data_IF_829930923930
#
_entry.id   IF_829930923930
#
_cell.length_a   1.000
_cell.length_b   1.000
_cell.length_c   1.000
_cell.angle_alpha   90.00
_cell.angle_beta   90.00
_cell.angle_gamma   90.00
#
_symmetry.space_group_name_H-M   'P 1'
#
loop_
_entity.id
_entity.type
_entity.pdbx_description
1 polymer ?
#
# COMPACT_ATOMS: atom_id res chain seq x y z
N UNK A 1 -24.73 1.19 13.46
CA UNK A 1 -25.43 0.35 12.36
C UNK A 1 -24.75 1.49 11.32
N UNK A 2 -23.44 0.53 11.15
CA UNK A 2 -22.27 1.42 10.08
C UNK A 2 -21.98 0.60 8.99
N UNK A 3 -22.17 -0.02 8.28
CA UNK A 3 -22.14 -1.08 6.72
C UNK A 3 -22.35 -0.49 5.57
N UNK A 4 -22.83 0.43 5.10
CA UNK A 4 -22.75 1.18 3.56
C UNK A 4 -21.66 1.83 3.31
N UNK A 5 -21.33 3.00 3.88
CA UNK A 5 -20.30 3.83 3.66
C UNK A 5 -19.08 3.15 3.62
N UNK A 6 -18.86 2.06 4.13
CA UNK A 6 -17.06 1.27 4.58
C UNK A 6 -17.04 0.54 2.78
N UNK A 7 -18.61 0.02 2.64
CA UNK A 7 -18.61 -0.74 1.39
C UNK A 7 -18.81 -0.20 0.48
N UNK A 8 -18.94 0.84 0.04
CA UNK A 8 -18.74 1.80 -0.70
C UNK A 8 -17.42 2.81 -1.10
N UNK A 9 -16.52 3.33 0.56
CA UNK A 9 -15.59 3.73 0.12
C UNK A 9 -14.35 2.67 -0.60
N UNK A 10 -14.66 1.24 0.30
CA UNK A 10 -13.67 -0.32 -0.31
C UNK A 10 -13.75 -0.09 -1.80
N UNK A 11 -15.47 -0.18 -2.50
CA UNK A 11 -15.41 -0.07 -3.27
C UNK A 11 -14.50 1.04 -4.82
N UNK A 12 -14.82 1.75 -3.92
CA UNK A 12 -13.90 3.28 -4.88
C UNK A 12 -12.62 3.03 -4.76
N UNK A 13 -11.44 2.77 -3.65
CA UNK A 13 -10.27 2.24 -2.91
C UNK A 13 -10.15 1.31 -4.11
N UNK A 14 -10.69 0.35 -4.48
CA UNK A 14 -10.41 -0.42 -5.27
C UNK A 14 -10.55 -0.31 -6.81
N UNK A 15 -11.61 0.78 -6.98
CA UNK A 15 -11.56 1.01 -8.32
C UNK A 15 -10.40 1.84 -9.19
N UNK A 16 -10.20 3.00 -7.77
CA UNK A 16 -8.86 3.77 -8.21
C UNK A 16 -7.62 3.26 -8.19
N UNK A 17 -7.22 1.89 -7.17
CA UNK A 17 -6.03 1.37 -7.46
C UNK A 17 -5.82 0.71 -9.53
N UNK A 18 -7.73 0.11 -9.64
CA UNK A 18 -7.40 -0.64 -10.56
C UNK A 18 -7.54 0.35 -11.87
N UNK A 19 -8.15 1.48 -11.91
CA UNK A 19 -7.64 2.92 -12.72
C UNK A 19 -6.03 2.65 -12.78
N UNK A 20 -5.32 2.81 -11.67
CA UNK A 20 -3.92 3.75 -11.71
C UNK A 20 -3.02 2.32 -12.54
N UNK A 21 -3.69 1.17 -12.06
CA UNK A 21 -2.64 -0.07 -12.66
C UNK A 21 -2.76 -0.40 -14.28
N UNK A 22 -3.83 0.34 -14.79
CA UNK A 22 -4.56 0.32 -16.59
C UNK A 22 -4.27 1.83 -17.06
N UNK A 23 -3.16 2.24 -16.38
CA UNK A 23 -2.64 3.35 -16.95
C UNK A 23 -4.00 4.63 -17.27
N UNK A 24 -5.07 4.54 -16.53
CA UNK A 24 -6.44 5.33 -16.56
C UNK A 24 -6.47 6.50 -15.64
N UNK A 25 -5.00 7.41 -15.55
CA UNK A 25 -4.73 8.06 -14.97
C UNK A 25 -5.98 9.68 -14.73
N UNK A 26 -6.58 10.13 -15.59
CA UNK A 26 -7.98 10.94 -15.35
C UNK A 26 -9.28 9.67 -14.89
N UNK A 27 -9.52 8.81 -15.07
CA UNK A 27 -10.63 8.31 -13.91
C UNK A 27 -10.20 8.17 -12.92
N UNK A 28 -8.38 7.44 -12.85
CA UNK A 28 -8.29 7.22 -10.94
C UNK A 28 -8.54 8.40 -9.91
N UNK A 29 -8.13 9.88 -11.15
CA UNK A 29 -8.81 11.37 -10.03
C UNK A 29 -9.99 11.48 -9.55
N UNK A 30 -11.15 11.03 -11.13
CA UNK A 30 -12.58 11.37 -10.53
C UNK A 30 -12.77 10.43 -9.81
N UNK A 31 -12.15 8.95 -9.39
CA UNK A 31 -12.78 7.79 -8.59
C UNK A 31 -12.53 8.25 -7.26
N UNK A 32 -10.52 9.30 -7.50
CA UNK A 32 -10.08 9.45 -6.12
C UNK A 32 -11.01 10.34 -5.09
N UNK A 33 -11.46 11.76 -6.44
CA UNK A 33 -12.39 12.82 -5.94
C UNK A 33 -13.77 12.39 -5.06
N UNK A 34 -14.22 11.34 -6.03
CA UNK A 34 -15.53 10.48 -5.56
C UNK A 34 -15.28 9.97 -4.18
N UNK A 35 -14.17 8.86 -4.15
CA UNK A 35 -13.68 8.60 -2.59
C UNK A 35 -13.56 9.55 -1.31
N UNK A 36 -12.72 10.31 -2.03
CA UNK A 36 -13.04 11.64 -1.21
C UNK A 36 -14.23 12.12 -0.47
N UNK A 37 -15.07 12.11 -1.23
CA UNK A 37 -16.76 12.46 -0.67
C UNK A 37 -17.42 12.06 0.11
N UNK A 38 -17.27 10.44 -0.17
CA UNK A 38 -17.28 9.47 0.38
C UNK A 38 -16.94 9.06 1.66
N UNK A 39 -15.41 9.18 2.02
CA UNK A 39 -15.12 8.81 2.88
C UNK A 39 -13.68 9.88 2.76
N UNK A 40 -14.01 11.15 3.79
CA UNK A 40 -13.23 12.43 3.81
C UNK A 40 -11.37 11.83 4.62
N UNK A 41 -11.75 11.30 5.53
CA UNK A 41 -10.12 10.71 5.88
C UNK A 41 -9.72 9.86 4.83
N UNK A 42 -9.87 9.74 3.21
CA UNK A 42 -9.20 9.27 2.48
C UNK A 42 -8.17 10.04 1.96
N UNK A 43 -8.05 11.62 2.02
CA UNK A 43 -7.45 12.75 1.27
C UNK A 43 -6.12 13.12 2.58
N UNK A 44 -5.94 11.79 3.59
CA UNK A 44 -5.07 11.95 4.28
C UNK A 44 -4.05 10.48 4.08
N UNK A 45 -4.91 9.83 2.88
CA UNK A 45 -4.23 8.69 2.59
C UNK A 45 -3.06 8.80 1.30
N UNK A 46 -1.84 9.18 1.43
CA UNK A 46 -0.69 9.45 0.51
C UNK A 46 -0.51 8.40 -0.77
N UNK A 47 -0.89 7.04 -0.49
CA UNK A 47 -0.62 6.35 -1.18
C UNK A 47 -1.25 6.18 -2.42
N UNK A 48 -2.46 6.94 -2.91
CA UNK A 48 -3.31 7.30 -3.90
C UNK A 48 -2.32 7.79 -4.77
N UNK A 49 -1.71 9.54 -4.41
CA UNK A 49 -0.93 10.20 -5.07
C UNK A 49 0.24 9.65 -5.43
N UNK A 50 1.26 8.91 -4.36
CA UNK A 50 2.10 8.04 -4.88
C UNK A 50 1.93 7.10 -6.23
N UNK A 51 0.81 6.43 -6.01
CA UNK A 51 0.99 5.60 -6.86
C UNK A 51 0.84 5.94 -8.42
N UNK A 52 0.26 7.09 -7.95
CA UNK A 52 -0.10 7.96 -10.04
C UNK A 52 1.11 8.50 -10.08
N UNK A 53 1.80 9.21 -9.24
CA UNK A 53 3.05 9.51 -9.75
C UNK A 53 3.56 8.77 -10.08
N UNK A 54 4.18 7.45 -9.40
CA UNK A 54 4.65 6.40 -9.74
C UNK A 54 4.74 6.10 -11.29
N UNK A 55 3.21 5.69 -11.54
CA UNK A 55 2.18 5.39 -12.36
C UNK A 55 2.85 6.31 -14.07
N UNK A 56 3.11 7.32 -14.00
CA UNK A 56 3.60 8.90 -14.69
C UNK A 56 4.85 8.72 -15.10
N UNK A 57 5.32 7.55 -13.77
CA UNK A 57 7.30 7.72 -13.77
C UNK A 57 7.82 8.86 -13.02
N UNK A 58 7.22 9.38 -12.74
CA UNK A 58 7.42 10.57 -11.82
C UNK A 58 7.99 10.26 -10.01
N UNK A 59 8.72 9.37 -10.46
CA UNK A 59 9.51 8.82 -8.87
C UNK A 59 9.78 10.52 -7.99
N UNK A 60 10.39 11.20 -8.64
CA UNK A 60 10.26 12.82 -7.60
C UNK A 60 9.02 13.13 -7.05
N UNK A 61 8.21 13.07 -7.43
CA UNK A 61 6.71 13.97 -7.57
C UNK A 61 6.59 12.95 -6.08
N UNK A 62 6.28 11.72 -6.48
CA UNK A 62 6.01 10.83 -5.50
C UNK A 62 6.93 10.66 -4.60
N UNK A 63 8.06 10.67 -4.38
CA UNK A 63 9.32 11.25 -3.38
C UNK A 63 8.86 12.77 -2.68
N UNK A 64 8.33 13.59 -3.22
CA UNK A 64 7.68 14.99 -3.12
C UNK A 64 6.86 14.60 -2.15
N UNK A 65 5.65 14.07 -2.46
CA UNK A 65 4.39 13.77 -1.62
C UNK A 65 5.10 13.00 -0.11
N UNK A 66 5.84 11.58 -0.09
CA UNK A 66 5.92 11.04 0.94
C UNK A 66 7.11 11.84 1.82
N UNK A 67 8.37 12.60 1.50
CA UNK A 67 9.12 13.38 2.37
C UNK A 67 8.26 14.62 2.80
N UNK A 68 6.89 15.57 2.19
CA UNK A 68 6.35 16.25 3.22
C UNK A 68 5.75 15.08 3.90
N UNK A 69 5.40 14.24 4.35
CA UNK A 69 5.17 13.53 5.99
C UNK A 69 5.90 13.51 7.16
N UNK A 70 5.56 13.64 8.17
CA UNK A 70 6.32 13.29 9.61
C UNK A 70 7.35 11.71 9.24
N UNK A 71 7.99 11.36 9.67
CA UNK A 71 9.11 11.04 9.74
C UNK A 71 8.72 9.48 9.89
N UNK A 72 7.73 9.07 10.68
CA UNK A 72 6.91 8.10 11.60
C UNK A 72 5.96 7.85 10.39
N UNK A 73 5.35 8.31 9.50
CA UNK A 73 4.61 8.35 8.99
C UNK A 73 4.13 8.08 7.39
N UNK A 74 4.09 6.45 6.93
CA UNK A 74 4.15 5.40 5.49
C UNK A 74 5.51 5.43 5.43
N UNK A 75 6.22 4.45 6.33
CA UNK A 75 7.75 4.25 6.34
C UNK A 75 7.99 3.33 4.72
N UNK A 76 6.95 2.62 4.66
CA UNK A 76 6.92 1.68 3.45
C UNK A 76 7.13 2.34 2.39
N UNK A 77 6.06 3.06 2.26
CA UNK A 77 6.47 4.21 0.74
C UNK A 77 7.29 5.30 1.10
N UNK A 78 8.46 5.33 1.31
CA UNK A 78 9.87 6.46 1.48
C UNK A 78 10.13 4.85 1.38
N UNK A 79 10.66 3.95 1.46
CA UNK A 79 11.05 2.56 1.43
C UNK A 79 11.55 2.38 -0.51
N UNK A 80 9.79 2.41 -0.60
CA UNK A 80 9.75 2.39 -1.86
C UNK A 80 10.39 3.53 -2.56
N UNK A 81 9.93 4.51 -2.34
CA UNK A 81 10.72 5.67 -3.17
C UNK A 81 12.31 5.83 -3.70
N UNK A 82 12.50 5.43 -2.14
CA UNK A 82 14.34 5.36 -2.13
C UNK A 82 14.82 4.57 -3.27
N UNK A 83 14.50 3.26 -3.09
CA UNK A 83 14.59 1.88 -4.15
C UNK A 83 14.10 2.55 -5.28
N UNK A 84 13.30 3.00 -5.96
CA UNK A 84 13.24 3.43 -7.39
C UNK A 84 13.77 4.83 -7.45
N UNK A 85 14.35 5.72 -6.33
CA UNK A 85 15.55 6.58 -6.81
C UNK A 85 16.96 6.50 -7.16
N UNK A 86 17.50 4.78 -6.78
CA UNK A 86 18.44 4.22 -6.46
C UNK A 86 19.13 4.92 -4.78
N UNK A 87 18.76 5.59 -4.26
CA UNK A 87 19.34 6.12 -2.82
C UNK A 87 19.16 4.75 -1.96
N UNK A 88 20.28 4.61 -1.36
CA UNK A 88 20.72 3.34 -0.69
C UNK A 88 20.21 3.56 1.35
N UNK A 89 19.62 4.85 1.17
CA UNK A 89 18.98 4.90 2.61
C UNK A 89 17.11 4.17 2.44
N UNK A 90 17.37 3.72 0.98
CA UNK A 90 15.94 2.86 1.18
C UNK A 90 15.99 1.31 2.14
N UNK A 91 16.84 1.13 2.01
CA UNK A 91 17.87 -0.31 2.66
C UNK A 91 17.64 -0.57 4.17
N UNK A 92 17.24 0.87 4.76
CA UNK A 92 17.52 1.14 6.60
C UNK A 92 15.66 1.30 6.88
N UNK A 93 15.00 1.95 5.74
CA UNK A 93 13.45 1.97 6.27
C UNK A 93 13.31 0.33 6.03
N UNK A 94 13.62 -0.08 4.77
CA UNK A 94 13.34 -2.11 4.44
C UNK A 94 13.22 -2.35 5.55
N UNK A 95 14.80 -2.57 5.93
CA UNK A 95 14.85 -3.42 7.24
C UNK A 95 14.10 -3.37 8.55
N UNK A 96 13.78 -1.62 8.63
CA UNK A 96 12.81 -1.61 9.97
C UNK A 96 11.71 -1.93 9.84
N UNK A 97 11.24 -2.32 8.60
CA UNK A 97 9.85 -3.04 8.49
C UNK A 97 9.80 -4.60 7.86
N UNK A 98 11.28 -5.13 8.10
CA UNK A 98 10.81 -6.45 7.75
C UNK A 98 10.23 -7.39 8.65
N UNK A 99 10.20 -6.19 9.95
CA UNK A 99 8.93 -7.59 11.21
C UNK A 99 7.34 -6.96 11.08
N UNK A 100 7.13 -5.60 10.22
CA UNK A 100 6.19 -5.24 9.89
C UNK A 100 4.83 -6.20 10.23
N UNK A 101 4.18 -5.63 11.66
CA UNK A 101 2.80 -6.77 11.81
C UNK A 101 1.67 -6.68 10.67
N UNK A 102 1.96 -6.18 10.00
CA UNK A 102 1.22 -5.89 8.39
C UNK A 102 1.49 -6.76 7.35
N UNK A 103 1.05 -8.04 7.15
CA UNK A 103 1.72 -9.03 6.31
C UNK A 103 1.95 -8.15 4.62
N UNK A 104 1.27 -7.23 4.21
CA UNK A 104 1.50 -7.01 2.86
C UNK A 104 2.95 -6.07 2.97
N UNK A 105 3.05 -5.26 4.03
CA UNK A 105 3.93 -4.60 4.28
C UNK A 105 5.06 -5.23 4.54
N UNK A 106 5.29 -6.26 5.24
CA UNK A 106 6.34 -7.07 5.17
C UNK A 106 6.58 -7.84 4.46
N UNK A 107 6.10 -8.33 3.93
CA UNK A 107 5.86 -8.93 2.24
C UNK A 107 6.77 -8.09 0.99
N UNK A 108 5.84 -6.73 0.95
CA UNK A 108 6.81 -6.06 0.13
C UNK A 108 8.30 -5.22 0.35
N UNK A 109 8.65 -5.15 2.16
CA UNK A 109 9.76 -5.03 2.39
C UNK A 109 11.15 -6.04 2.00
N UNK A 110 10.79 -7.29 2.25
CA UNK A 110 11.32 -8.54 2.00
C UNK A 110 11.72 -8.70 0.87
N UNK A 111 10.53 -7.87 -0.34
CA UNK A 111 10.66 -8.14 -1.68
C UNK A 111 11.59 -7.02 -2.25
N UNK A 112 11.84 -6.14 -1.26
CA UNK A 112 12.80 -4.89 -1.45
C UNK A 112 14.06 -5.20 -1.16
N UNK A 113 14.36 -5.77 0.07
CA UNK A 113 15.66 -6.64 0.13
C UNK A 113 16.20 -7.93 -0.12
N UNK A 114 15.23 -8.21 -1.95
CA UNK A 114 15.64 -9.53 -2.33
C UNK A 114 15.21 -10.93 -1.33
N UNK A 115 14.51 -11.26 -0.41
CA UNK A 115 14.36 -11.88 0.36
C UNK A 115 13.22 -12.46 0.24
N UNK A 116 12.99 -12.87 -1.09
CA UNK A 116 11.35 -12.98 -1.62
C UNK A 116 10.81 -14.45 -0.82
N UNK A 117 11.00 -15.49 -0.74
CA UNK A 117 11.31 -16.78 -0.08
C UNK A 117 10.45 -16.75 1.34
N UNK A 118 11.13 -15.65 1.98
CA UNK A 118 10.98 -15.53 3.49
C UNK A 118 9.12 -14.83 3.73
N UNK A 119 8.80 -14.54 2.55
CA UNK A 119 7.32 -13.87 2.97
C UNK A 119 6.02 -14.27 2.98
N UNK A 120 6.65 -15.72 2.37
CA UNK A 120 5.49 -16.97 2.04
C UNK A 120 5.06 -17.66 3.17
N UNK A 121 6.02 -17.78 4.61
CA UNK A 121 5.88 -18.39 5.35
C UNK A 121 4.89 -17.79 6.95
N UNK A 122 4.12 -17.26 6.33
CA UNK A 122 3.36 -16.56 7.62
C UNK A 122 2.04 -16.48 6.77
N UNK A 123 1.58 -17.30 5.96
CA UNK A 123 -0.39 -17.45 5.90
C UNK A 123 -0.58 -18.14 6.79
N UNK A 124 -1.57 -17.76 8.27
CA UNK A 124 -2.02 -18.33 8.69
C UNK A 124 -3.12 -19.84 8.14
N UNK A 125 -2.53 -21.06 8.71
CA UNK A 125 -2.94 -21.90 8.11
C UNK A 125 -4.74 -21.88 8.78
N UNK A 126 -5.55 -21.52 7.91
CA UNK A 126 -6.80 -21.56 8.11
C UNK A 126 -7.42 -23.04 7.67
N UNK A 127 -6.44 -24.18 8.36
CA UNK A 127 -6.83 -25.23 7.89
C UNK A 127 -6.09 -26.52 8.98
N UNK A 128 -6.66 -25.89 10.27
CA UNK A 128 -6.48 -27.17 10.93
C UNK A 128 -7.12 -27.17 12.27
N UNK A 129 -8.74 -26.61 11.77
CA UNK A 129 -9.21 -26.76 13.08
C UNK A 129 -10.89 -27.56 12.44
N UNK A 130 -10.59 -28.13 11.17
CA UNK A 130 -12.16 -29.06 10.81
C UNK A 130 -11.55 -31.15 11.33
N UNK A 131 -10.24 -30.89 12.25
CA UNK A 131 -10.45 -31.93 12.93
C UNK A 131 -10.80 -31.91 14.46
N UNK A 132 -11.50 -31.79 14.74
CA UNK A 132 -12.27 -31.29 16.43
C UNK A 132 -13.45 -31.97 16.01
N UNK A 133 -14.03 -32.48 14.96
CA UNK A 133 -15.37 -33.38 14.76
C UNK A 133 -15.55 -34.63 14.28
N UNK A 134 -14.05 -35.59 14.68
CA UNK A 134 -14.40 -36.51 14.21
C UNK A 134 -13.59 -37.69 15.31
N UNK A 135 -13.89 -37.26 16.68
CA UNK A 135 -13.60 -38.56 17.76
C UNK A 135 -15.15 -38.12 18.89
#
# INVERSE_FOLDING_TARGET
MDLPHTSEAARLGRAVVDAILADQLDEAESLLQQLHEVHPASRDMPIFRVLMALQRKDVRGAWQVVNGLPEDQNPELKALCLYLLNDPMWHSYATALEDSPDPHIRKAMLALLGRKEEASVVEPMQSTMLHALQV
#
